data_IF_848122848040
#
_entry.id   IF_848122848040
#
_cell.length_a   1.000
_cell.length_b   1.000
_cell.length_c   1.000
_cell.angle_alpha   90.00
_cell.angle_beta   90.00
_cell.angle_gamma   90.00
#
_symmetry.space_group_name_H-M   'P 1'
#
loop_
_entity.id
_entity.type
_entity.pdbx_description
1 polymer ?
#
# COMPACT_ATOMS: atom_id res chain seq x y z
N UNK A 1 22.74 -5.97 -8.79
CA UNK A 1 21.16 -5.88 -8.08
C UNK A 1 19.84 -5.86 -8.91
N UNK A 2 19.32 -6.79 -8.75
CA UNK A 2 18.03 -7.28 -9.69
C UNK A 2 16.78 -6.36 -8.73
N UNK A 3 16.29 -5.52 -9.21
CA UNK A 3 14.97 -5.38 -8.83
C UNK A 3 13.93 -5.54 -9.40
N UNK A 4 12.63 -6.35 -8.28
CA UNK A 4 11.96 -6.82 -8.81
C UNK A 4 10.80 -6.40 -8.74
N UNK A 5 9.72 -5.72 -9.58
CA UNK A 5 8.62 -5.06 -8.88
C UNK A 5 7.47 -6.52 -9.17
N UNK A 6 6.08 -6.29 -8.46
CA UNK A 6 5.38 -7.32 -9.28
C UNK A 6 4.69 -7.39 -10.76
N UNK A 7 4.48 -7.64 -11.56
CA UNK A 7 4.70 -7.30 -12.85
C UNK A 7 3.12 -6.96 -13.39
N UNK A 8 3.68 -5.70 -14.10
CA UNK A 8 2.59 -5.18 -14.95
C UNK A 8 3.08 -3.71 -14.63
N UNK A 9 3.94 -3.33 -13.85
CA UNK A 9 4.35 -1.94 -13.17
C UNK A 9 5.37 -1.64 -14.13
N UNK A 10 5.69 -0.67 -14.14
CA UNK A 10 6.40 0.01 -15.09
C UNK A 10 6.48 2.13 -15.22
N UNK A 11 7.57 2.31 -15.69
CA UNK A 11 7.37 3.91 -15.76
C UNK A 11 7.58 4.04 -17.66
N UNK A 12 6.34 5.39 -17.44
CA UNK A 12 5.94 5.48 -18.42
C UNK A 12 6.39 6.57 -19.61
N UNK A 13 6.24 7.07 -20.59
CA UNK A 13 7.49 8.22 -21.63
C UNK A 13 7.84 9.41 -20.67
N UNK A 14 7.04 10.11 -19.54
CA UNK A 14 7.43 10.89 -18.37
C UNK A 14 8.31 10.31 -17.24
N UNK A 15 8.12 9.16 -16.71
CA UNK A 15 8.77 8.61 -15.20
C UNK A 15 7.86 8.58 -14.99
N UNK A 16 6.41 8.57 -14.75
CA UNK A 16 5.81 7.99 -13.90
C UNK A 16 5.31 6.92 -14.19
N UNK A 17 5.15 6.23 -12.75
CA UNK A 17 4.55 4.63 -12.28
C UNK A 17 3.37 4.51 -12.95
N UNK A 18 2.89 4.02 -13.82
CA UNK A 18 1.74 3.25 -14.69
C UNK A 18 1.71 1.60 -14.63
N UNK A 19 0.30 0.96 -14.27
CA UNK A 19 0.13 -0.38 -14.37
C UNK A 19 -0.14 -0.75 -16.07
N UNK A 20 -0.31 -2.12 -16.57
CA UNK A 20 -0.28 -2.19 -17.79
C UNK A 20 -1.34 -1.56 -18.62
N UNK A 21 -2.04 -1.03 -17.81
CA UNK A 21 -3.55 -0.66 -19.12
C UNK A 21 -2.57 1.29 -19.12
N UNK A 22 -1.36 1.17 -18.74
CA UNK A 22 -0.87 2.79 -18.53
C UNK A 22 -1.55 3.71 -17.20
N UNK A 23 -2.12 3.54 -16.70
CA UNK A 23 -2.87 4.37 -15.47
C UNK A 23 -1.70 4.47 -14.31
N UNK A 24 -1.46 5.98 -13.93
CA UNK A 24 -0.81 6.01 -12.93
C UNK A 24 -0.99 5.19 -11.49
N UNK A 25 -0.34 4.93 -10.93
CA UNK A 25 -0.69 3.92 -9.51
C UNK A 25 -0.57 4.80 -8.31
N UNK A 26 0.40 5.54 -8.02
CA UNK A 26 0.29 6.25 -6.86
C UNK A 26 -0.39 6.85 -6.96
N UNK A 27 -1.24 7.07 -5.45
CA UNK A 27 -1.99 7.95 -5.39
C UNK A 27 -1.40 8.83 -3.86
N UNK A 28 -1.47 9.85 -3.45
CA UNK A 28 -1.30 11.00 -2.22
C UNK A 28 -2.30 11.31 -1.63
N UNK A 29 -2.45 11.07 -0.24
CA UNK A 29 -3.40 11.36 0.99
C UNK A 29 -2.99 12.68 1.36
N UNK A 30 -4.50 13.14 1.30
CA UNK A 30 -4.33 14.78 2.10
C UNK A 30 -3.78 14.87 3.36
N UNK A 31 -3.09 16.45 3.79
CA UNK A 31 -2.33 16.40 5.13
C UNK A 31 -3.63 15.96 6.19
N UNK A 32 -4.45 16.14 6.01
CA UNK A 32 -5.71 15.90 7.27
C UNK A 32 -6.97 14.98 6.91
N UNK A 33 -7.01 14.11 6.10
CA UNK A 33 -7.62 13.26 6.11
C UNK A 33 -7.32 11.71 6.99
N UNK A 34 -6.23 11.48 7.08
CA UNK A 34 -5.58 9.91 7.86
C UNK A 34 -6.05 8.96 6.87
N UNK A 35 -6.28 9.12 5.71
CA UNK A 35 -6.72 8.01 5.34
C UNK A 35 -5.75 6.88 4.20
N UNK A 36 -4.56 6.75 5.14
CA UNK A 36 -3.36 5.97 4.48
C UNK A 36 -4.13 4.84 3.73
N UNK A 37 -4.76 4.13 4.91
CA UNK A 37 -5.58 2.75 4.43
C UNK A 37 -6.33 2.16 3.14
N UNK A 38 -7.54 3.58 2.87
CA UNK A 38 -7.56 3.36 1.65
C UNK A 38 -7.29 3.63 0.54
N UNK A 39 -5.75 4.75 0.64
CA UNK A 39 -5.24 5.06 -0.58
C UNK A 39 -4.55 3.94 -1.08
N UNK A 40 -4.00 2.93 0.39
CA UNK A 40 -3.26 1.76 -0.19
C UNK A 40 -4.14 0.68 -0.44
N UNK A 41 -5.70 0.75 -0.39
CA UNK A 41 -6.21 0.17 -0.85
C UNK A 41 -6.79 0.22 -2.77
N UNK A 42 -6.85 1.56 -3.16
CA UNK A 42 -6.84 1.69 -4.20
C UNK A 42 -5.91 1.79 -5.55
N UNK A 43 -4.59 2.30 -4.62
CA UNK A 43 -3.17 1.57 -5.20
C UNK A 43 -3.01 0.10 -5.51
N UNK A 44 -3.30 -0.53 -4.63
CA UNK A 44 -3.92 -2.04 -5.00
C UNK A 44 -4.47 -2.49 -6.21
N UNK A 45 -5.43 -2.00 -5.99
CA UNK A 45 -6.21 -2.31 -7.11
C UNK A 45 -6.16 -1.63 -8.47
N UNK A 46 -5.54 -0.49 -8.30
CA UNK A 46 -4.72 -0.25 -9.42
C UNK A 46 -3.27 -0.99 -9.94
N UNK A 47 -2.66 -1.27 -9.42
CA UNK A 47 -1.39 -2.32 -9.78
C UNK A 47 -1.96 -3.58 -10.20
N UNK A 48 -3.05 -4.02 -9.34
CA UNK A 48 -3.73 -5.34 -9.90
C UNK A 48 -4.47 -5.14 -11.12
N UNK A 49 -4.35 -4.00 -11.88
CA UNK A 49 -5.49 -3.63 -13.25
C UNK A 49 -6.89 -4.06 -12.68
N UNK A 50 -7.18 -3.78 -11.89
CA UNK A 50 -8.92 -4.08 -11.45
C UNK A 50 -9.46 -2.86 -11.04
N UNK A 51 -8.63 -1.76 -10.87
CA UNK A 51 -9.32 -0.35 -11.53
C UNK A 51 -8.79 0.23 -12.32
N UNK A 52 -9.30 1.18 -13.18
CA UNK A 52 -8.91 1.64 -14.17
C UNK A 52 -8.74 3.38 -13.46
N UNK A 53 -7.71 4.05 -13.81
CA UNK A 53 -7.56 5.17 -12.73
C UNK A 53 -8.73 6.36 -13.76
N UNK A 54 -8.78 6.25 -15.45
CA UNK A 54 -10.24 6.87 -15.86
C UNK A 54 -11.55 6.82 -15.00
N UNK A 55 -11.59 5.90 -13.92
CA UNK A 55 -12.69 5.54 -13.54
C UNK A 55 -12.77 6.07 -12.22
N UNK A 56 -11.79 6.27 -11.24
CA UNK A 56 -11.90 7.38 -10.40
C UNK A 56 -12.75 8.63 -10.60
N UNK A 57 -14.05 8.67 -9.84
CA UNK A 57 -14.89 9.56 -10.18
C UNK A 57 -14.80 10.95 -9.28
N UNK A 58 -14.60 12.00 -9.94
CA UNK A 58 -14.60 13.48 -9.31
C UNK A 58 -16.15 13.36 -8.23
N UNK A 59 -15.59 13.44 -7.16
CA UNK A 59 -16.39 13.14 -5.89
C UNK A 59 -17.53 13.54 -6.23
N UNK A 60 -18.00 14.62 -6.89
CA UNK A 60 -19.45 15.45 -6.71
C UNK A 60 -20.13 13.98 -7.83
N UNK A 61 -19.75 13.06 -8.25
CA UNK A 61 -20.93 12.38 -9.39
C UNK A 61 -20.75 11.08 -8.52
N UNK A 62 -20.72 10.10 -7.17
CA UNK A 62 -20.50 9.07 -7.23
C UNK A 62 -22.07 7.83 -7.03
N UNK A 63 -22.16 7.16 -8.14
CA UNK A 63 -23.01 6.10 -7.93
C UNK A 63 -22.57 4.84 -7.14
N UNK A 64 -23.27 4.98 -6.12
CA UNK A 64 -22.95 3.47 -5.25
C UNK A 64 -23.65 2.71 -5.40
N UNK A 65 -24.03 2.22 -6.39
CA UNK A 65 -24.45 1.09 -7.02
C UNK A 65 -23.49 -0.08 -7.84
N UNK A 66 -22.15 0.83 -8.29
CA UNK A 66 -21.34 0.65 -9.21
C UNK A 66 -19.85 -0.04 -8.20
N UNK A 67 -19.49 -0.40 -8.49
CA UNK A 67 -17.88 -1.05 -7.87
C UNK A 67 -17.11 -0.14 -7.11
N UNK A 68 -16.91 0.64 -7.58
CA UNK A 68 -16.22 1.99 -7.22
C UNK A 68 -17.38 2.53 -6.57
N UNK A 69 -18.53 2.74 -6.72
CA UNK A 69 -19.13 4.18 -5.49
C UNK A 69 -19.45 2.88 -4.40
N UNK A 70 -19.27 1.49 -4.32
CA UNK A 70 -19.33 0.86 -3.12
C UNK A 70 -18.06 1.02 -2.81
N UNK A 71 -16.73 0.72 -3.03
CA UNK A 71 -15.44 0.92 -2.25
C UNK A 71 -15.77 2.40 -1.81
N UNK A 72 -15.99 3.61 -2.68
CA UNK A 72 -16.01 5.03 -2.00
C UNK A 72 -17.33 5.10 -0.35
N UNK A 73 -18.64 4.05 -0.58
CA UNK A 73 -19.10 3.70 0.49
C UNK A 73 -18.18 3.57 1.46
N UNK A 74 -17.51 2.16 1.36
CA UNK A 74 -17.21 1.81 2.68
C UNK A 74 -15.96 2.77 3.14
N UNK A 75 -15.16 3.53 2.01
CA UNK A 75 -14.44 4.56 2.64
C UNK A 75 -15.31 6.05 3.46
N UNK A 76 -16.29 6.46 2.65
CA UNK A 76 -17.20 7.26 3.64
C UNK A 76 -17.38 6.57 5.15
N UNK A 77 -17.81 5.14 5.23
CA UNK A 77 -17.94 4.78 6.36
C UNK A 77 -17.14 4.53 7.36
N UNK A 78 -15.80 5.13 7.01
CA UNK A 78 -14.79 5.48 7.73
C UNK A 78 -15.09 6.58 8.74
N UNK A 79 -15.21 7.45 8.35
CA UNK A 79 -16.28 8.75 8.73
C UNK A 79 -16.71 8.71 10.05
N UNK A 80 -16.52 9.48 10.98
CA UNK A 80 -16.65 10.97 11.07
C UNK A 80 -15.88 11.74 9.78
N UNK A 81 -15.52 12.83 9.43
CA UNK A 81 -15.78 13.14 7.87
C UNK A 81 -14.45 13.54 7.84
N UNK A 82 -13.18 13.42 9.02
CA UNK A 82 -11.88 13.04 8.73
C UNK A 82 -11.44 11.44 9.15
N UNK A 83 -10.64 10.58 8.78
CA UNK A 83 -10.05 8.71 9.23
C UNK A 83 -8.95 9.72 10.99
N UNK A 84 -10.04 10.13 11.49
CA UNK A 84 -9.05 10.55 12.60
C UNK A 84 -8.51 9.72 13.39
N UNK A 85 -8.96 8.39 13.23
CA UNK A 85 -8.46 7.18 14.09
C UNK A 85 -7.60 6.16 13.31
N UNK A 86 -7.05 6.33 11.76
CA UNK A 86 -6.68 5.44 11.07
C UNK A 86 -7.49 4.61 10.56
N UNK A 87 -7.11 3.60 9.64
CA UNK A 87 -7.70 2.33 9.23
C UNK A 87 -7.42 0.69 9.90
N UNK A 88 -8.34 0.33 10.05
CA UNK A 88 -8.34 -1.09 10.70
C UNK A 88 -7.86 -2.12 9.39
N UNK A 89 -7.33 -3.15 9.93
CA UNK A 89 -7.22 -4.57 8.59
C UNK A 89 -8.57 -4.51 8.39
N UNK A 90 -9.31 -4.99 9.10
CA UNK A 90 -10.50 -5.29 8.61
C UNK A 90 -11.78 -4.78 7.67
N UNK A 91 -11.23 -3.64 8.24
CA UNK A 91 -12.12 -2.67 7.50
C UNK A 91 -11.00 -2.21 5.59
N UNK A 92 -9.36 -3.09 5.77
CA UNK A 92 -9.45 -2.75 4.55
C UNK A 92 -9.61 -3.99 3.87
N UNK A 93 -9.95 -4.78 4.68
CA UNK A 93 -10.50 -6.26 4.29
C UNK A 93 -12.20 -6.11 3.54
N UNK A 94 -12.96 -5.42 4.19
CA UNK A 94 -14.18 -5.09 3.83
C UNK A 94 -13.85 -4.30 2.35
N UNK A 95 -13.38 -3.16 2.25
CA UNK A 95 -13.00 -3.04 0.86
C UNK A 95 -12.63 -3.64 -0.54
N UNK A 96 -11.81 -4.86 -0.31
CA UNK A 96 -11.75 -5.33 -1.24
C UNK A 96 -12.40 -6.69 -1.29
N UNK A 97 -13.71 -7.19 -0.34
CA UNK A 97 -14.56 -8.29 -0.36
C UNK A 97 -15.49 -7.37 -1.29
N UNK A 98 -15.33 -6.36 -1.74
CA UNK A 98 -16.38 -5.99 -2.84
C UNK A 98 -15.96 -6.46 -4.39
N UNK A 99 -14.71 -6.97 -4.95
CA UNK A 99 -14.00 -7.48 -5.86
C UNK A 99 -14.40 -8.91 -5.73
N UNK A 100 -15.33 -9.72 -6.30
CA UNK A 100 -15.29 -10.89 -5.85
C UNK A 100 -13.97 -11.79 -6.40
N UNK A 101 -13.09 -11.45 -7.51
CA UNK A 101 -12.52 -11.35 -8.14
C UNK A 101 -11.22 -11.45 -7.55
N UNK A 102 -11.13 -11.10 -6.47
CA UNK A 102 -9.93 -10.76 -5.44
C UNK A 102 -10.11 -11.99 -4.50
N UNK A 103 -9.12 -12.59 -3.46
CA UNK A 103 -8.90 -12.52 -1.91
C UNK A 103 -7.69 -11.95 -1.44
N UNK A 104 -8.06 -11.88 -0.02
CA UNK A 104 -7.04 -11.07 0.95
C UNK A 104 -7.15 -12.44 1.85
N UNK A 105 -5.15 -11.93 2.36
CA UNK A 105 -4.86 -12.96 3.49
C UNK A 105 -4.28 -12.20 4.27
N UNK A 106 -5.02 -11.92 5.56
CA UNK A 106 -4.08 -11.35 6.70
C UNK A 106 -3.14 -12.10 7.51
N UNK A 107 -1.63 -11.62 7.83
CA UNK A 107 -0.49 -11.87 8.38
C UNK A 107 -0.38 -11.59 9.54
N UNK A 108 -0.40 -11.31 10.91
CA UNK A 108 0.21 -10.82 12.15
C UNK A 108 0.55 -12.02 12.74
N UNK A 109 2.41 -11.70 12.95
CA UNK A 109 3.55 -12.40 13.75
C UNK A 109 4.06 -11.57 14.18
N UNK A 110 5.81 -12.59 14.69
CA UNK A 110 6.80 -11.75 15.31
C UNK A 110 7.50 -10.70 13.25
N UNK A 111 8.01 -9.80 13.90
CA UNK A 111 8.43 -8.67 12.08
C UNK A 111 9.01 -9.46 11.50
N UNK A 112 10.09 -10.68 12.19
CA UNK A 112 10.59 -11.59 10.95
C UNK A 112 9.54 -12.75 10.34
N UNK A 113 8.61 -12.73 10.79
CA UNK A 113 8.04 -13.91 10.25
C UNK A 113 6.91 -13.10 9.11
N UNK A 114 6.22 -11.79 9.71
CA UNK A 114 5.83 -10.91 8.88
C UNK A 114 6.60 -11.06 7.20
N UNK A 115 7.90 -10.39 7.60
CA UNK A 115 8.76 -9.70 6.44
C UNK A 115 9.14 -10.92 5.49
N UNK A 116 9.06 -11.96 6.28
CA UNK A 116 8.73 -13.45 4.85
C UNK A 116 8.40 -13.87 4.42
N UNK A 117 6.87 -13.69 5.43
CA UNK A 117 5.76 -13.70 4.22
C UNK A 117 5.35 -12.74 3.51
N UNK A 118 5.81 -11.44 3.77
CA UNK A 118 6.10 -10.35 2.64
C UNK A 118 6.80 -10.83 1.52
N UNK A 119 8.19 -11.08 2.24
CA UNK A 119 8.50 -11.47 0.70
C UNK A 119 8.18 -12.50 -0.17
N UNK A 120 7.48 -13.57 0.29
CA UNK A 120 7.10 -14.72 -0.04
C UNK A 120 5.82 -14.01 -1.21
N UNK A 121 5.32 -13.14 -0.60
CA UNK A 121 3.80 -12.77 -1.60
C UNK A 121 4.10 -11.96 -2.52
N UNK A 122 5.23 -11.09 -2.57
CA UNK A 122 5.77 -10.12 -3.49
C UNK A 122 6.63 -11.04 -4.99
N UNK A 123 7.60 -12.39 -4.07
CA UNK A 123 7.40 -13.24 -5.42
C UNK A 123 6.95 -13.88 -5.88
N UNK A 124 5.52 -14.38 -5.40
CA UNK A 124 4.45 -14.68 -5.96
C UNK A 124 3.30 -13.81 -6.52
N UNK A 125 4.02 -12.46 -6.96
CA UNK A 125 3.50 -11.21 -8.12
C UNK A 125 2.25 -10.46 -6.95
N UNK A 126 1.60 -10.95 -5.80
CA UNK A 126 1.27 -10.06 -5.32
C UNK A 126 1.36 -8.96 -4.18
N UNK A 127 0.60 -7.90 -4.52
CA UNK A 127 0.71 -6.58 -3.89
C UNK A 127 0.65 -6.90 -2.20
N UNK A 128 1.06 -6.21 -1.10
CA UNK A 128 0.43 -6.03 -0.01
C UNK A 128 0.67 -5.20 1.14
N UNK A 129 -0.16 -4.70 1.61
CA UNK A 129 -0.36 -3.81 2.50
C UNK A 129 0.29 -4.00 3.75
N UNK A 130 1.06 -3.07 4.16
CA UNK A 130 2.15 -3.37 5.68
C UNK A 130 1.83 -2.23 6.54
N UNK A 131 1.34 -2.64 7.48
CA UNK A 131 1.41 -1.80 9.04
C UNK A 131 3.00 -1.22 9.34
N UNK A 132 3.33 -0.20 9.15
CA UNK A 132 4.86 0.61 9.85
C UNK A 132 4.34 1.33 10.77
N UNK A 133 4.73 1.00 12.56
CA UNK A 133 4.66 1.45 12.89
C UNK A 133 5.84 1.42 13.80
N UNK A 134 6.49 3.01 14.13
CA UNK A 134 7.80 3.32 14.81
C UNK A 134 8.00 2.84 16.32
N UNK A 135 9.23 2.48 16.36
CA UNK A 135 9.60 1.98 17.94
C UNK A 135 9.36 2.80 19.02
N UNK A 136 10.00 4.43 18.32
CA UNK A 136 10.27 5.58 19.45
C UNK A 136 8.61 6.12 19.64
N UNK A 137 8.39 6.61 20.67
CA UNK A 137 6.77 7.38 20.90
C UNK A 137 6.97 8.72 19.87
N UNK A 138 7.13 8.60 18.55
CA UNK A 138 7.30 9.70 17.89
C UNK A 138 5.86 9.53 17.03
N UNK A 139 5.29 8.42 17.29
CA UNK A 139 4.18 8.48 16.24
C UNK A 139 3.97 7.64 15.63
N UNK A 140 4.77 7.31 14.52
CA UNK A 140 4.37 6.65 13.32
C UNK A 140 3.69 5.81 13.33
N UNK A 141 2.75 5.51 12.85
CA UNK A 141 1.73 4.32 12.46
C UNK A 141 0.38 4.24 11.11
N UNK A 142 1.42 3.58 10.20
CA UNK A 142 1.10 3.98 8.80
C UNK A 142 0.75 3.19 7.70
N UNK A 143 0.22 3.06 7.05
CA UNK A 143 -0.09 1.59 5.98
C UNK A 143 0.57 2.38 4.88
N UNK A 144 1.31 1.20 4.13
CA UNK A 144 1.83 1.61 3.04
C UNK A 144 1.74 0.19 1.97
N UNK A 145 1.91 0.78 0.85
CA UNK A 145 1.64 -0.51 -0.32
C UNK A 145 3.06 -1.22 -0.70
N UNK A 146 3.62 -2.50 -0.42
CA UNK A 146 4.23 -2.86 -0.82
C UNK A 146 4.36 -3.66 -2.34
N UNK A 147 5.06 -3.17 -3.51
CA UNK A 147 5.13 -3.33 -4.63
C UNK A 147 6.40 -4.06 -5.69
N UNK A 148 7.36 -4.78 -4.58
CA UNK A 148 8.53 -5.31 -5.00
C UNK A 148 9.83 -5.29 -3.89
N UNK A 149 10.75 -5.63 -4.44
CA UNK A 149 11.59 -6.48 -3.69
C UNK A 149 13.10 -6.23 -4.59
N UNK A 150 14.43 -6.51 -3.31
CA UNK A 150 15.73 -6.78 -3.94
C UNK A 150 15.71 -7.58 -2.50
N UNK A 151 17.27 -8.01 -2.93
CA UNK A 151 18.02 -8.62 -1.57
C UNK A 151 18.05 -7.84 -0.62
N UNK A 152 18.02 -6.83 -0.22
CA UNK A 152 18.37 -5.54 0.80
C UNK A 152 17.21 -4.70 1.19
N UNK A 153 16.06 -4.68 0.38
CA UNK A 153 14.99 -3.65 0.86
C UNK A 153 13.55 -4.40 0.00
N UNK A 154 12.17 -3.98 0.53
CA UNK A 154 10.53 -3.81 0.38
C UNK A 154 10.24 -3.04 -0.34
N UNK A 155 10.41 -2.57 -1.92
CA UNK A 155 9.76 -1.41 -2.29
C UNK A 155 8.35 -0.90 -2.12
N UNK A 156 8.46 0.10 -1.60
CA UNK A 156 6.88 0.88 -0.86
C UNK A 156 6.57 1.44 -1.68
N UNK A 157 5.11 1.77 -2.15
CA UNK A 157 4.13 2.61 -2.15
C UNK A 157 3.60 3.53 -0.85
N UNK A 158 3.95 4.65 -0.81
CA UNK A 158 3.84 6.00 0.73
C UNK A 158 2.63 6.54 0.08
N UNK A 159 1.29 6.49 0.84
CA UNK A 159 0.45 7.58 0.51
C UNK A 159 0.94 8.90 1.30
N UNK A 160 1.74 9.58 2.31
CA UNK A 160 1.67 10.36 2.52
C UNK A 160 2.41 11.09 2.19
N UNK A 161 3.69 10.58 1.05
CA UNK A 161 4.27 11.59 0.14
C UNK A 161 4.40 11.36 -1.23
N UNK A 162 4.44 12.38 -2.04
CA UNK A 162 4.96 12.50 -2.94
C UNK A 162 5.69 10.99 -3.92
N UNK A 163 5.68 10.72 -4.93
CA UNK A 163 6.33 9.97 -5.80
C UNK A 163 7.52 10.43 -6.83
N UNK A 164 8.78 10.29 -6.50
CA UNK A 164 9.30 11.08 -7.63
C UNK A 164 9.34 10.81 -8.72
N UNK A 165 9.52 11.59 -9.56
CA UNK A 165 9.52 11.19 -11.18
C UNK A 165 10.71 10.72 -11.40
N UNK A 166 10.49 9.73 -12.34
CA UNK A 166 11.51 8.69 -12.51
C UNK A 166 12.02 7.68 -11.41
N UNK A 167 10.84 6.96 -10.87
CA UNK A 167 11.08 6.30 -9.42
C UNK A 167 9.94 5.43 -9.73
N UNK A 168 10.04 4.41 -9.27
CA UNK A 168 8.76 3.47 -9.40
C UNK A 168 8.34 3.40 -7.88
N UNK A 169 9.01 3.36 -6.58
CA UNK A 169 9.06 3.78 -5.48
C UNK A 169 9.24 5.15 -4.20
N UNK A 170 8.74 5.50 -3.80
CA UNK A 170 8.86 6.84 -2.46
C UNK A 170 9.17 6.33 -1.31
N UNK A 171 9.09 4.91 -0.49
CA UNK A 171 9.82 4.27 0.60
C UNK A 171 10.18 3.27 0.36
N UNK A 172 11.40 2.63 1.10
CA UNK A 172 11.56 1.34 1.16
C UNK A 172 11.93 1.20 2.99
N UNK A 173 11.75 -0.23 2.97
CA UNK A 173 11.89 -1.09 3.98
C UNK A 173 12.94 -2.35 3.88
N UNK A 174 13.93 -2.14 4.58
CA UNK A 174 14.99 -2.66 5.12
C UNK A 174 14.94 -4.23 5.08
N UNK A 175 15.09 -5.49 4.48
CA UNK A 175 14.70 -6.56 4.72
C UNK A 175 15.46 -7.68 6.12
N UNK A 176 16.78 -6.65 6.52
CA UNK A 176 17.10 -7.47 7.79
C UNK A 176 17.31 -6.21 8.48
N UNK A 177 16.86 -6.92 9.74
CA UNK A 177 16.96 -6.20 11.31
C UNK A 177 18.42 -5.18 10.97
N UNK A 178 17.88 -4.14 11.74
CA UNK A 178 19.20 -3.55 12.25
C UNK A 178 20.15 -4.31 13.48
N UNK A 179 20.93 -3.64 14.09
CA UNK A 179 21.50 -4.84 15.60
C UNK A 179 20.80 -5.24 16.30
N UNK A 180 19.15 -4.82 16.49
CA UNK A 180 18.73 -5.30 17.18
C UNK A 180 17.38 -6.17 16.22
N UNK A 181 16.91 -7.42 17.38
CA UNK A 181 16.28 -8.36 16.47
C UNK A 181 14.93 -8.12 16.05
N UNK A 182 14.47 -6.86 16.09
CA UNK A 182 12.95 -6.48 16.01
C UNK A 182 12.21 -5.45 15.21
N UNK A 183 13.74 -4.83 14.65
CA UNK A 183 13.11 -4.07 13.68
C UNK A 183 14.09 -3.25 12.22
N UNK A 184 13.47 -2.74 11.78
CA UNK A 184 13.52 -2.62 10.20
C UNK A 184 13.48 -1.58 9.97
N UNK A 185 14.37 -0.64 8.91
CA UNK A 185 14.58 0.39 8.70
C UNK A 185 13.65 0.96 7.36
N UNK A 186 12.72 1.95 8.00
CA UNK A 186 11.94 2.57 6.59
C UNK A 186 12.58 3.78 6.64
N UNK A 187 12.78 3.95 5.31
CA UNK A 187 13.36 5.44 4.66
C UNK A 187 12.35 5.49 3.61
N UNK A 188 12.27 6.98 3.57
CA UNK A 188 11.52 7.79 2.07
C UNK A 188 12.95 9.54 1.90
N UNK A 189 12.61 9.95 1.13
CA UNK A 189 13.49 11.19 0.79
C UNK A 189 13.60 12.17 2.44
N UNK A 190 12.31 12.26 3.20
CA UNK A 190 11.95 13.14 4.31
C UNK A 190 12.29 11.93 5.87
N UNK A 191 12.07 11.02 5.97
CA UNK A 191 12.41 9.81 7.14
C UNK A 191 13.37 9.02 7.08
N UNK A 192 14.30 8.68 8.05
CA UNK A 192 14.76 7.39 8.21
C UNK A 192 14.19 6.73 9.75
N UNK A 193 13.43 5.95 9.82
CA UNK A 193 13.15 5.43 11.66
C UNK A 193 13.60 3.40 11.53
N UNK A 194 13.46 3.77 12.42
CA UNK A 194 13.16 1.95 12.96
C UNK A 194 11.59 2.07 12.83
N UNK A 195 11.67 0.85 12.97
CA UNK A 195 10.13 0.12 12.67
C UNK A 195 10.14 -1.21 12.99
N UNK A 196 8.72 -1.20 13.54
CA UNK A 196 8.19 -2.53 13.78
C UNK A 196 6.97 -3.04 12.40
N UNK A 197 7.19 -4.11 11.95
CA UNK A 197 6.63 -4.43 10.92
C UNK A 197 5.56 -5.82 11.46
N UNK A 198 4.27 -5.80 12.12
CA UNK A 198 3.19 -6.64 13.21
C UNK A 198 2.27 -7.38 12.02
N UNK A 199 1.79 -7.11 11.30
CA UNK A 199 0.94 -7.27 10.64
C UNK A 199 0.72 -6.77 8.93
N UNK A 200 0.43 -7.24 8.00
CA UNK A 200 -0.03 -7.47 7.11
C UNK A 200 -0.77 -7.52 6.04
N UNK A 201 -1.59 -7.45 4.43
CA UNK A 201 -2.83 -7.73 3.98
C UNK A 201 -2.49 -7.87 3.12
N UNK A 202 -1.94 -9.43 2.49
CA UNK A 202 -1.51 -9.98 0.94
C UNK A 202 -3.28 -9.90 0.27
N UNK A 203 -2.98 -9.44 -0.95
CA UNK A 203 -4.06 -9.00 -1.92
C UNK A 203 -3.97 -9.94 -3.09
N UNK A 204 -4.57 -10.88 -3.61
CA UNK A 204 -4.34 -11.37 -4.43
C UNK A 204 -5.71 -11.80 -5.61
N UNK A 205 -5.36 -12.50 -6.76
CA UNK A 205 -6.64 -13.00 -7.64
C UNK A 205 -7.17 -14.26 -7.32
N UNK A 206 -8.24 -14.27 -7.05
CA UNK A 206 -8.92 -15.87 -7.26
C UNK A 206 -8.89 -17.14 -8.39
#
# INVERSE_FOLDING_TARGET
MNIELIDGLGLDANGCLTNANGDAVHLRQGDLDGACGPYCVVMALLALNVLDSCTLPTMNRLDYRTRIGRLFREIERLHDPMVSQGTTIEQLEAMFAIYPNLATRTYADSPSAVLSQLSQALADQHPVIVDVTSRKNDGLRHWTLAIGLCDEFIYLLDPAYELPVASCWNAVLSRRPQSNRYGYRYINPWINHDVEVNVMLEVFPR
#
